data_IF_450116265184
#
_entry.id   IF_450116265184
#
_cell.length_a   1.000
_cell.length_b   1.000
_cell.length_c   1.000
_cell.angle_alpha   90.00
_cell.angle_beta   90.00
_cell.angle_gamma   90.00
#
_symmetry.space_group_name_H-M   'P 1'
#
loop_
_entity.id
_entity.type
_entity.pdbx_description
1 polymer ?
#
# COMPACT_ATOMS: atom_id res chain seq x y z
N UNK A 1 -7.00 -17.18 5.56
CA UNK A 1 -7.74 -17.10 4.31
C UNK A 1 -7.40 -15.31 4.27
N UNK A 2 -6.65 -14.68 3.33
CA UNK A 2 -6.24 -12.85 2.82
C UNK A 2 -7.71 -12.61 2.74
N UNK A 3 -7.40 -11.10 2.74
CA UNK A 3 -8.29 -9.94 2.91
C UNK A 3 -7.44 -9.27 1.58
N UNK A 4 -8.20 -8.50 0.98
CA UNK A 4 -7.29 -7.43 -0.35
C UNK A 4 -8.21 -6.09 0.74
N UNK A 5 -6.65 -5.69 1.42
CA UNK A 5 -6.63 -4.54 1.85
C UNK A 5 -6.30 -3.03 0.68
N UNK A 6 -6.82 -1.86 0.79
CA UNK A 6 -5.91 -0.97 0.16
C UNK A 6 -5.52 -0.05 1.26
N UNK A 7 -4.26 0.42 0.85
CA UNK A 7 -3.24 1.26 1.89
C UNK A 7 -2.98 2.61 1.30
N UNK A 8 -3.67 3.83 1.49
CA UNK A 8 -3.18 5.05 0.97
C UNK A 8 -2.39 5.77 1.87
N UNK A 9 -1.92 6.81 1.58
CA UNK A 9 -0.95 7.04 2.36
C UNK A 9 -0.47 8.20 2.11
N UNK A 10 -0.53 9.36 3.05
CA UNK A 10 -0.21 10.93 2.64
C UNK A 10 1.12 11.21 3.77
N UNK A 11 2.28 11.46 3.46
CA UNK A 11 3.60 11.31 4.09
C UNK A 11 4.63 12.52 3.55
N UNK A 12 4.50 13.43 4.54
CA UNK A 12 4.98 14.96 4.22
C UNK A 12 6.61 15.01 3.92
N UNK A 13 7.51 14.01 4.77
CA UNK A 13 8.52 13.45 4.29
C UNK A 13 9.17 12.91 3.51
N UNK A 14 9.96 13.50 2.48
CA UNK A 14 10.16 12.89 1.26
C UNK A 14 11.50 11.12 1.99
N UNK A 15 11.67 11.11 2.76
CA UNK A 15 12.65 10.15 3.45
C UNK A 15 11.58 8.96 4.12
N UNK A 16 10.69 9.17 5.16
CA UNK A 16 9.59 8.83 5.72
C UNK A 16 9.20 8.16 4.57
N UNK A 17 8.31 8.75 3.75
CA UNK A 17 7.71 8.26 2.66
C UNK A 17 8.45 7.42 1.95
N UNK A 18 9.43 7.42 1.04
CA UNK A 18 10.51 6.65 0.69
C UNK A 18 10.54 5.18 1.54
N UNK A 19 10.68 5.35 2.68
CA UNK A 19 10.38 4.05 3.16
C UNK A 19 9.46 3.41 3.98
N UNK A 20 8.48 4.08 3.60
CA UNK A 20 6.94 3.42 3.68
C UNK A 20 6.74 2.80 2.16
N UNK A 21 6.99 3.61 1.20
CA UNK A 21 6.55 2.70 0.28
C UNK A 21 7.30 1.46 -0.36
N UNK A 22 8.95 1.90 0.18
CA UNK A 22 9.64 0.23 0.50
C UNK A 22 9.45 -1.00 1.09
N UNK A 23 8.57 -0.27 1.87
CA UNK A 23 7.95 -1.54 3.28
C UNK A 23 6.50 -2.23 2.47
N UNK A 24 5.98 -1.10 2.11
CA UNK A 24 4.58 -1.76 1.10
C UNK A 24 4.60 -2.57 0.21
N UNK A 25 6.05 -2.08 -0.76
CA UNK A 25 6.47 -2.68 -1.72
C UNK A 25 6.31 -4.71 -1.41
N UNK A 26 7.24 -4.36 -0.20
CA UNK A 26 6.88 -6.11 0.25
C UNK A 26 5.97 -6.93 0.80
N UNK A 27 5.15 -6.10 0.68
CA UNK A 27 4.08 -6.36 1.11
C UNK A 27 2.33 -6.58 -0.25
N UNK A 28 2.75 -5.59 -1.11
CA UNK A 28 1.64 -5.79 -1.85
C UNK A 28 2.16 -5.12 -3.77
N UNK A 29 1.01 -4.44 -4.02
CA UNK A 29 1.66 -3.78 -5.53
C UNK A 29 0.71 -2.43 -5.35
N UNK A 30 1.64 -1.34 -5.90
CA UNK A 30 1.49 0.17 -5.92
C UNK A 30 0.32 0.24 -7.15
N UNK A 31 -0.54 0.46 -7.08
CA UNK A 31 -1.59 1.37 -7.60
C UNK A 31 -1.43 2.75 -8.06
N UNK A 32 -0.94 3.63 -7.70
CA UNK A 32 -0.93 4.78 -7.54
C UNK A 32 0.63 5.07 -6.64
N UNK A 33 1.15 6.05 -7.17
CA UNK A 33 2.32 6.65 -5.91
C UNK A 33 2.40 6.72 -4.15
N UNK A 34 1.23 6.55 -4.24
CA UNK A 34 0.63 6.67 -3.01
C UNK A 34 -0.82 5.82 -2.31
N UNK A 35 -0.78 4.61 -3.77
CA UNK A 35 -2.06 4.00 -2.73
C UNK A 35 -1.32 2.52 -2.97
N UNK A 36 -1.33 1.32 -2.37
CA UNK A 36 -1.09 0.21 -3.00
C UNK A 36 -2.40 -1.05 -2.61
N UNK A 37 -2.42 -1.86 -3.01
CA UNK A 37 -3.10 -3.33 -2.85
C UNK A 37 -2.21 -4.07 -2.27
N UNK A 38 -2.83 -4.74 -1.37
CA UNK A 38 -2.04 -6.16 -0.47
C UNK A 38 -3.16 -6.88 0.13
N UNK A 39 -2.77 -8.34 -0.41
CA UNK A 39 -3.56 -9.29 -0.27
C UNK A 39 -3.00 -10.15 1.43
N UNK A 40 -3.57 -9.50 2.20
CA UNK A 40 -2.93 -10.14 3.91
C UNK A 40 -4.02 -10.60 4.34
N UNK A 41 -3.67 -11.50 5.57
CA UNK A 41 -4.02 -12.59 6.88
C UNK A 41 -4.13 -11.00 7.82
N UNK A 42 -5.53 -11.80 8.58
CA UNK A 42 -5.61 -10.59 9.96
C UNK A 42 -4.09 -10.50 10.71
N UNK A 43 -3.27 -11.88 10.28
CA UNK A 43 -2.22 -11.42 11.27
C UNK A 43 -1.17 -10.44 10.87
N UNK A 44 -1.35 -10.73 9.24
CA UNK A 44 -0.05 -9.77 8.75
C UNK A 44 -0.78 -8.29 8.22
N UNK A 45 -1.68 -8.15 8.77
CA UNK A 45 -2.43 -6.92 8.66
C UNK A 45 -1.87 -6.11 9.59
N UNK A 46 -2.61 -6.40 10.75
CA UNK A 46 -1.72 -6.43 12.43
C UNK A 46 -0.52 -6.08 12.86
N UNK A 47 0.74 -6.60 12.16
CA UNK A 47 1.93 -6.67 11.77
C UNK A 47 2.27 -5.44 10.99
N UNK A 48 1.70 -5.34 9.87
CA UNK A 48 2.35 -4.62 9.09
C UNK A 48 1.29 -2.71 9.74
N UNK A 49 0.34 -3.28 10.19
CA UNK A 49 -0.11 -1.87 10.69
C UNK A 49 1.09 -1.09 11.81
N UNK A 50 1.32 -2.14 12.48
CA UNK A 50 2.15 -1.54 13.87
C UNK A 50 3.51 -0.81 13.59
N UNK A 51 3.92 -2.07 12.35
CA UNK A 51 5.24 -1.42 11.94
C UNK A 51 5.25 0.05 11.66
N UNK A 52 3.99 0.42 10.33
CA UNK A 52 3.69 1.71 9.99
C UNK A 52 3.76 2.52 10.58
N UNK A 53 2.47 2.32 12.11
CA UNK A 53 2.41 3.39 12.94
C UNK A 53 3.68 3.31 13.94
N UNK A 54 4.42 2.88 13.73
CA UNK A 54 6.16 3.57 14.33
C UNK A 54 6.72 4.21 13.73
N UNK A 55 6.44 3.82 12.06
CA UNK A 55 7.61 4.53 11.35
C UNK A 55 7.08 6.30 10.45
N UNK A 56 6.13 6.75 11.26
CA UNK A 56 4.92 7.92 10.89
C UNK A 56 5.13 8.88 11.86
N UNK A 57 5.54 9.95 11.33
CA UNK A 57 4.67 11.14 12.29
C UNK A 57 3.47 11.48 12.34
N UNK A 58 3.21 11.02 13.70
CA UNK A 58 1.17 11.18 14.10
C UNK A 58 0.78 12.73 13.86
N UNK A 59 1.76 13.78 13.32
CA UNK A 59 1.33 14.80 13.94
C UNK A 59 1.29 15.81 12.75
N UNK A 60 1.96 14.88 11.27
CA UNK A 60 2.12 15.41 9.76
C UNK A 60 1.75 14.82 9.11
N UNK A 61 1.75 13.19 9.17
CA UNK A 61 1.54 12.12 8.35
C UNK A 61 0.21 11.28 8.26
N UNK A 62 -0.43 10.76 7.16
CA UNK A 62 -1.27 9.79 7.46
C UNK A 62 -1.87 8.49 6.30
N UNK A 63 -2.47 7.48 7.28
CA UNK A 63 -1.91 6.43 6.55
C UNK A 63 -3.94 5.85 6.86
N UNK A 64 -3.97 5.58 5.25
CA UNK A 64 -5.72 4.92 5.35
C UNK A 64 -5.62 3.32 5.22
N UNK A 65 -6.11 2.24 5.67
CA UNK A 65 -6.13 0.73 5.31
C UNK A 65 -7.31 0.55 5.21
N UNK A 66 -8.20 0.18 4.10
CA UNK A 66 -9.37 -0.01 3.84
C UNK A 66 -9.58 -1.69 3.15
N UNK A 67 -10.46 -2.39 4.21
CA UNK A 67 -10.79 -3.54 4.11
C UNK A 67 -11.70 -3.79 3.06
N UNK A 68 -11.50 -4.83 1.46
CA UNK A 68 -11.90 -4.40 0.17
C UNK A 68 -13.25 -5.93 1.08
N UNK A 69 -12.28 -6.99 1.62
CA UNK A 69 -12.77 -8.23 1.92
C UNK A 69 -11.85 -9.41 1.64
N UNK A 70 -12.10 -10.94 1.31
CA UNK A 70 -12.17 -11.55 1.39
C UNK A 70 -11.41 -11.43 -0.86
N UNK A 71 -10.07 -12.10 -0.58
CA UNK A 71 -9.21 -11.82 -2.29
C UNK A 71 -10.31 -12.40 -3.35
N UNK A 72 -10.61 -13.45 -2.54
CA UNK A 72 -11.36 -14.46 -3.64
C UNK A 72 -12.55 -14.35 -4.12
N UNK A 73 -13.60 -13.22 -3.06
CA UNK A 73 -14.54 -13.06 -3.26
C UNK A 73 -14.87 -11.14 -4.05
N UNK A 74 -16.40 -11.09 -3.36
CA UNK A 74 -16.46 -9.57 -4.15
C UNK A 74 -15.11 -8.97 -4.34
N UNK A 75 -14.03 -9.06 -3.29
CA UNK A 75 -12.78 -8.05 -3.65
C UNK A 75 -12.63 -8.41 -4.65
N UNK A 76 -11.73 -9.26 -5.37
CA UNK A 76 -11.59 -9.88 -7.05
C UNK A 76 -12.16 -8.98 -7.92
N UNK A 77 -13.62 -8.46 -8.16
CA UNK A 77 -14.65 -7.37 -8.82
C UNK A 77 -14.78 -5.72 -8.06
N UNK A 78 -14.00 -5.50 -7.32
CA UNK A 78 -14.59 -4.49 -6.20
C UNK A 78 -13.25 -3.67 -6.64
N UNK A 79 -12.23 -4.02 -7.61
CA UNK A 79 -11.28 -2.75 -7.80
C UNK A 79 -11.05 -3.14 -9.71
N UNK A 80 -11.39 -1.93 -10.22
CA UNK A 80 -11.61 -1.34 -11.25
C UNK A 80 -10.29 -0.52 -11.88
N UNK A 81 -9.29 -0.86 -12.60
CA UNK A 81 -8.11 0.26 -12.73
C UNK A 81 -7.63 -0.23 -14.42
N UNK A 82 -7.70 1.58 -15.06
CA UNK A 82 -7.84 1.38 -16.50
C UNK A 82 -7.00 2.08 -16.48
N UNK A 83 -6.56 2.64 -17.94
CA UNK A 83 -5.66 3.54 -18.49
C UNK A 83 -4.32 2.86 -18.24
N UNK A 84 -3.18 4.08 -18.19
CA UNK A 84 -1.81 3.61 -18.22
C UNK A 84 -1.24 2.81 -16.62
N UNK A 85 -0.63 1.70 -16.64
CA UNK A 85 -0.43 0.86 -15.68
C UNK A 85 1.31 1.59 -15.05
N UNK A 86 1.32 1.79 -13.60
CA UNK A 86 2.56 2.13 -13.31
C UNK A 86 3.26 1.37 -13.94
N UNK A 87 4.69 2.34 -13.86
CA UNK A 87 5.74 1.85 -14.78
C UNK A 87 6.64 0.71 -14.28
N UNK A 88 6.50 -0.66 -14.44
CA UNK A 88 6.93 -1.39 -14.08
C UNK A 88 7.98 -1.41 -12.98
N UNK A 89 7.77 -1.89 -11.89
CA UNK A 89 8.83 -1.41 -10.76
C UNK A 89 10.48 -2.08 -11.24
N UNK A 90 10.44 -3.24 -11.90
CA UNK A 90 11.38 -4.22 -11.57
C UNK A 90 12.43 -3.16 -12.17
N UNK A 91 11.69 -2.61 -13.95
CA UNK A 91 12.73 -2.02 -14.64
C UNK A 91 12.58 -0.38 -14.41
N UNK A 92 12.25 0.55 -13.50
CA UNK A 92 11.89 1.71 -13.51
C UNK A 92 12.15 2.02 -11.66
N UNK A 93 12.56 1.10 -10.79
CA UNK A 93 12.07 1.55 -9.28
C UNK A 93 12.30 3.21 -9.29
N UNK A 94 13.19 3.88 -9.60
CA UNK A 94 13.35 5.16 -9.17
C UNK A 94 12.06 5.93 -9.53
N UNK A 95 11.49 5.84 -10.70
CA UNK A 95 10.83 6.70 -11.25
C UNK A 95 9.50 6.26 -10.50
N UNK A 96 9.15 5.56 -9.12
CA UNK A 96 7.82 5.12 -8.64
C UNK A 96 8.09 5.51 -7.26
N UNK A 97 8.91 6.41 -7.34
CA UNK A 97 9.33 6.85 -5.79
C UNK A 97 9.23 8.35 -5.69
N UNK A 98 8.29 9.14 -6.30
CA UNK A 98 8.02 10.70 -6.23
C UNK A 98 7.23 11.42 -5.26
#
# INVERSE_FOLDING_TARGET
MRSLILIAYDISDDKRRTKIFQQLKGFGEALQYSLFQCKLTGTERAKLRAELWEQIDHSKDRIVMIDIGPEQGRAALALDAFGQPLVDSSAHQGMLIV
#
